data_IF_714141417258
#
_entry.id   IF_714141417258
#
_cell.length_a   1.000
_cell.length_b   1.000
_cell.length_c   1.000
_cell.angle_alpha   90.00
_cell.angle_beta   90.00
_cell.angle_gamma   90.00
#
_symmetry.space_group_name_H-M   'P 1'
#
loop_
_entity.id
_entity.type
_entity.pdbx_description
1 polymer ?
#
# COMPACT_ATOMS: atom_id res chain seq x y z
N UNK A 1 19.87 8.19 17.40
CA UNK A 1 21.26 6.83 17.11
C UNK A 1 21.18 6.58 15.83
N UNK A 2 22.04 6.11 15.13
CA UNK A 2 21.94 6.18 13.52
C UNK A 2 23.32 5.07 13.37
N UNK A 3 23.13 3.79 13.34
CA UNK A 3 23.90 3.36 12.53
C UNK A 3 24.37 3.18 11.05
N UNK A 4 25.30 2.70 10.50
CA UNK A 4 25.03 2.73 8.47
C UNK A 4 25.90 1.02 8.83
N UNK A 5 25.15 0.55 7.83
CA UNK A 5 25.69 -0.62 7.43
C UNK A 5 25.59 -0.26 5.97
N UNK A 6 27.17 -0.76 5.49
CA UNK A 6 28.11 -0.81 3.84
C UNK A 6 27.37 -1.98 3.09
N UNK A 7 26.11 -1.75 2.63
CA UNK A 7 25.41 -3.49 1.62
C UNK A 7 24.57 -2.73 1.05
N UNK A 8 24.47 -3.46 -0.31
CA UNK A 8 23.04 -3.13 -0.87
C UNK A 8 22.12 -3.64 -0.08
N UNK A 9 21.31 -2.64 -0.20
CA UNK A 9 20.19 -2.86 0.94
C UNK A 9 18.59 -3.55 0.47
N UNK A 10 18.26 -4.04 -0.81
CA UNK A 10 17.66 -5.68 -1.47
C UNK A 10 18.11 -6.81 -0.88
N UNK A 11 19.66 -7.01 -0.92
CA UNK A 11 19.83 -8.15 -0.29
C UNK A 11 20.30 -8.13 1.23
N UNK A 12 20.03 -7.04 1.89
CA UNK A 12 20.12 -6.89 3.48
C UNK A 12 18.93 -6.91 3.97
N UNK A 13 17.43 -6.41 2.89
CA UNK A 13 16.09 -6.38 3.77
C UNK A 13 15.83 -8.11 3.45
N UNK A 14 16.73 -8.56 2.07
CA UNK A 14 16.11 -10.14 1.95
C UNK A 14 16.04 -11.18 3.13
N UNK A 15 17.82 -10.98 3.82
CA UNK A 15 18.04 -11.48 4.78
C UNK A 15 17.64 -11.52 6.09
N UNK A 16 16.45 -10.57 6.48
CA UNK A 16 16.37 -9.58 7.59
C UNK A 16 14.60 -10.30 8.00
N UNK A 17 14.18 -11.08 6.43
CA UNK A 17 12.63 -11.34 6.40
C UNK A 17 13.12 -12.72 7.28
N UNK A 18 12.21 -12.51 8.41
CA UNK A 18 11.93 -13.59 9.64
C UNK A 18 10.41 -13.69 10.09
N UNK A 19 9.68 -14.93 10.57
CA UNK A 19 9.13 -14.98 10.83
C UNK A 19 9.11 -13.66 12.31
N UNK A 20 8.35 -12.68 12.94
CA UNK A 20 9.00 -11.70 13.97
C UNK A 20 9.42 -10.61 13.73
N UNK A 21 9.66 -10.00 12.51
CA UNK A 21 10.25 -8.97 12.20
C UNK A 21 11.14 -7.74 12.85
N UNK A 22 12.30 -7.75 12.85
CA UNK A 22 12.87 -6.84 13.69
C UNK A 22 13.10 -5.39 13.43
N UNK A 23 12.03 -5.26 12.24
CA UNK A 23 11.86 -3.60 11.32
C UNK A 23 10.72 -3.36 11.75
N UNK A 24 10.33 -2.41 12.17
CA UNK A 24 9.17 -1.82 12.33
C UNK A 24 8.43 -1.17 10.67
N UNK A 25 9.48 -0.07 10.24
CA UNK A 25 9.35 0.44 9.33
C UNK A 25 10.49 0.50 8.71
N UNK A 26 10.62 0.32 6.96
CA UNK A 26 11.07 0.45 6.06
C UNK A 26 11.23 1.63 5.45
N UNK A 27 11.91 2.67 4.85
CA UNK A 27 12.08 4.01 4.62
C UNK A 27 12.65 4.14 3.22
N UNK A 28 12.15 3.98 2.07
CA UNK A 28 12.74 3.93 0.82
C UNK A 28 13.16 5.94 0.64
N UNK A 29 13.97 6.03 -0.64
CA UNK A 29 14.31 7.11 -0.96
C UNK A 29 14.99 6.64 -2.19
N UNK A 30 14.61 5.62 -2.93
CA UNK A 30 15.63 5.28 -4.56
C UNK A 30 16.13 6.68 -5.16
N UNK A 31 17.08 6.94 -5.94
CA UNK A 31 16.73 7.88 -6.73
C UNK A 31 16.81 7.88 -7.77
N UNK A 32 15.89 8.96 -8.05
CA UNK A 32 15.03 8.89 -9.33
C UNK A 32 15.87 9.21 -10.32
N UNK A 33 15.59 8.08 -11.70
CA UNK A 33 15.82 8.84 -12.62
C UNK A 33 15.75 10.22 -13.32
N UNK A 34 16.90 10.85 -13.51
CA UNK A 34 16.65 12.22 -13.93
C UNK A 34 15.51 12.46 -14.54
N UNK A 35 14.88 13.88 -14.81
CA UNK A 35 13.90 14.46 -15.28
C UNK A 35 14.95 14.92 -16.53
N UNK A 36 14.04 15.08 -17.84
CA UNK A 36 15.07 15.76 -18.88
C UNK A 36 14.81 17.28 -18.59
N UNK A 37 14.01 17.64 -18.08
CA UNK A 37 13.79 18.92 -17.73
C UNK A 37 15.11 19.52 -16.67
N UNK A 38 16.04 20.66 -17.54
CA UNK A 38 16.63 21.12 -16.75
C UNK A 38 16.43 22.42 -15.94
N UNK A 39 15.86 22.14 -14.92
CA UNK A 39 15.93 22.49 -13.74
C UNK A 39 17.59 22.67 -13.24
N UNK A 40 18.17 23.59 -12.70
CA UNK A 40 19.64 23.73 -12.11
C UNK A 40 19.84 22.65 -11.11
N UNK A 41 19.74 21.50 -10.91
CA UNK A 41 20.44 20.80 -10.03
C UNK A 41 21.56 20.96 -9.30
N UNK A 42 21.68 21.75 -8.20
CA UNK A 42 23.12 21.64 -7.72
C UNK A 42 24.40 20.79 -8.34
N UNK A 43 25.34 21.57 -9.00
CA UNK A 43 26.30 20.91 -9.54
C UNK A 43 26.78 19.49 -9.20
N UNK A 44 26.76 19.59 -7.71
CA UNK A 44 27.29 18.16 -6.90
C UNK A 44 25.85 16.88 -6.76
N UNK A 45 24.61 17.43 -6.57
CA UNK A 45 23.92 16.35 -7.10
C UNK A 45 24.21 15.75 -8.22
N UNK A 46 24.13 16.57 -9.26
CA UNK A 46 24.73 16.15 -10.91
C UNK A 46 25.76 15.14 -10.37
N UNK A 47 26.69 15.51 -9.69
CA UNK A 47 27.93 14.56 -9.68
C UNK A 47 27.41 13.58 -9.18
N UNK A 48 26.73 13.17 -7.86
CA UNK A 48 26.13 12.06 -7.37
C UNK A 48 25.11 11.14 -8.13
N UNK A 49 24.38 12.28 -8.82
CA UNK A 49 23.52 10.90 -9.85
C UNK A 49 24.68 10.10 -10.86
N UNK A 50 25.71 10.67 -11.15
CA UNK A 50 26.36 10.08 -12.29
C UNK A 50 27.16 9.11 -11.76
N UNK A 51 27.58 8.78 -10.41
CA UNK A 51 27.74 7.99 -9.51
C UNK A 51 27.42 6.96 -9.55
N UNK A 52 26.30 7.35 -9.00
CA UNK A 52 25.04 6.10 -8.76
C UNK A 52 24.82 4.95 -9.17
N UNK A 53 24.42 5.85 -10.24
CA UNK A 53 23.98 4.67 -11.79
C UNK A 53 22.29 4.80 -12.04
N UNK A 54 21.91 3.90 -13.22
CA UNK A 54 20.65 3.98 -13.01
C UNK A 54 19.64 3.09 -11.79
N UNK A 55 18.69 2.75 -11.31
CA UNK A 55 18.36 2.14 -10.16
C UNK A 55 17.27 0.96 -10.78
N UNK A 56 17.34 0.24 -11.86
CA UNK A 56 16.92 -0.49 -12.71
C UNK A 56 16.13 -1.68 -11.55
N UNK A 57 16.46 -1.88 -10.36
CA UNK A 57 16.05 -3.05 -9.25
C UNK A 57 14.68 -2.17 -8.06
N UNK A 58 14.37 -1.23 -8.61
CA UNK A 58 13.37 -0.09 -7.68
C UNK A 58 12.28 -0.91 -7.19
N UNK A 59 11.74 -1.78 -8.33
CA UNK A 59 10.44 -2.73 -7.80
C UNK A 59 10.94 -4.44 -6.94
N UNK A 60 12.34 -4.68 -7.13
CA UNK A 60 12.85 -5.62 -6.17
C UNK A 60 13.03 -5.69 -4.75
N UNK A 61 13.99 -3.99 -4.91
CA UNK A 61 13.56 -3.47 -3.46
C UNK A 61 12.35 -2.96 -2.89
N UNK A 62 11.84 -2.59 -3.99
CA UNK A 62 10.11 -2.51 -3.04
C UNK A 62 9.43 -3.70 -2.50
N UNK A 63 9.60 -4.75 -3.22
CA UNK A 63 9.09 -5.65 -2.08
C UNK A 63 10.14 -6.79 -1.58
N UNK A 64 11.07 -6.20 -1.76
CA UNK A 64 12.06 -6.88 -0.03
C UNK A 64 11.76 -6.05 0.89
N UNK A 65 11.36 -4.79 0.62
CA UNK A 65 11.02 -3.92 1.79
C UNK A 65 9.65 -4.09 2.36
N UNK A 66 8.58 -5.24 1.58
CA UNK A 66 7.16 -5.06 2.12
C UNK A 66 7.73 -6.34 2.95
N UNK A 67 8.45 -7.32 2.39
CA UNK A 67 8.90 -8.57 3.13
C UNK A 67 9.35 -8.30 4.78
N UNK A 68 10.20 -7.67 4.25
CA UNK A 68 11.04 -7.17 5.75
C UNK A 68 10.50 -6.47 6.61
N UNK A 69 9.59 -5.33 6.70
CA UNK A 69 8.26 -4.30 7.60
C UNK A 69 7.62 -5.28 7.88
N UNK A 70 7.59 -5.09 9.15
CA UNK A 70 6.50 -5.56 10.18
C UNK A 70 5.27 -4.29 10.49
N UNK A 71 5.14 -3.16 10.02
CA UNK A 71 4.04 -2.69 10.05
C UNK A 71 3.89 -1.49 8.73
N UNK A 72 5.10 -1.39 8.34
CA UNK A 72 4.50 -0.40 7.03
C UNK A 72 6.38 -0.11 6.15
N UNK A 73 6.00 0.35 4.76
CA UNK A 73 6.75 0.96 3.88
C UNK A 73 6.66 2.32 3.97
N UNK A 74 7.99 3.29 3.94
CA UNK A 74 7.46 4.45 3.67
C UNK A 74 8.28 4.75 2.25
N UNK A 75 7.61 5.28 1.21
CA UNK A 75 8.66 5.62 -0.13
C UNK A 75 8.52 7.07 -0.54
N UNK A 76 9.53 8.10 -0.55
CA UNK A 76 9.43 9.11 -0.55
C UNK A 76 9.50 9.39 -2.31
N UNK A 77 8.52 10.39 -2.99
CA UNK A 77 8.08 10.49 -4.16
C UNK A 77 8.03 11.94 -4.45
N UNK A 78 9.05 12.67 -5.48
CA UNK A 78 8.20 13.91 -6.22
C UNK A 78 6.59 13.73 -6.11
N UNK A 79 6.38 14.78 -6.01
CA UNK A 79 4.29 14.86 -5.94
C UNK A 79 3.75 14.63 -6.90
N UNK A 80 4.53 14.74 -8.10
CA UNK A 80 4.17 14.21 -9.80
C UNK A 80 4.98 13.08 -10.22
N UNK A 81 5.48 12.25 -9.64
CA UNK A 81 5.99 10.82 -10.10
C UNK A 81 5.17 9.93 -9.66
N UNK A 82 5.03 8.81 -10.69
CA UNK A 82 3.85 7.84 -10.59
C UNK A 82 4.39 6.95 -9.04
N UNK A 83 3.68 5.72 -8.73
CA UNK A 83 4.15 5.12 -7.71
C UNK A 83 5.21 4.75 -7.81
N UNK A 84 5.68 3.92 -6.89
CA UNK A 84 7.41 3.30 -7.06
C UNK A 84 6.51 1.58 -7.29
N UNK A 85 7.37 0.85 -8.45
CA UNK A 85 6.77 0.12 -9.54
C UNK A 85 5.68 -0.12 -9.72
N UNK A 86 4.18 0.90 -10.03
CA UNK A 86 3.54 0.76 -10.40
C UNK A 86 2.53 0.22 -9.26
N UNK A 87 2.82 0.60 -8.18
CA UNK A 87 2.24 -0.34 -6.56
C UNK A 87 1.67 0.96 -6.04
N UNK A 88 0.14 0.67 -6.00
CA UNK A 88 -0.56 1.71 -5.68
C UNK A 88 -0.20 1.60 -4.15
N UNK A 89 -0.10 2.97 -3.38
CA UNK A 89 -0.30 2.67 -2.01
C UNK A 89 -1.55 2.85 -1.37
N UNK A 90 -1.14 2.21 0.16
CA UNK A 90 -2.32 2.46 0.93
C UNK A 90 -2.68 3.43 1.37
N UNK A 91 -2.05 4.49 1.38
CA UNK A 91 -2.38 6.06 1.55
C UNK A 91 -0.78 6.79 1.20
N UNK A 92 -1.68 8.51 1.47
CA UNK A 92 0.05 8.91 0.92
C UNK A 92 -0.21 10.35 1.55
N UNK A 93 1.09 10.84 2.14
CA UNK A 93 1.20 11.89 2.70
C UNK A 93 1.74 13.23 1.97
N UNK A 94 0.77 14.38 1.46
CA UNK A 94 1.34 14.87 0.21
C UNK A 94 2.13 15.94 1.12
N UNK A 95 3.28 16.94 0.52
CA UNK A 95 3.86 18.13 0.87
C UNK A 95 3.76 18.70 -0.24
N UNK A 96 4.34 19.97 -0.57
CA UNK A 96 4.15 20.85 -2.11
C UNK A 96 4.80 20.09 -2.88
N UNK A 97 6.59 20.06 -2.51
CA UNK A 97 7.06 18.92 -3.85
C UNK A 97 7.40 17.74 -4.31
N UNK A 98 7.09 17.20 -2.26
CA UNK A 98 7.80 15.78 -2.19
C UNK A 98 5.71 15.37 -1.44
N UNK A 99 5.93 13.44 -1.82
CA UNK A 99 4.99 12.99 -1.45
C UNK A 99 5.83 11.41 -0.48
N UNK A 100 5.64 11.34 0.11
CA UNK A 100 5.65 10.27 0.88
C UNK A 100 4.34 8.98 0.62
N UNK A 101 4.83 8.08 -0.15
CA UNK A 101 3.79 6.68 -0.72
C UNK A 101 3.73 5.58 0.67
N UNK A 102 2.92 5.62 1.35
CA UNK A 102 2.85 4.27 2.78
C UNK A 102 2.04 3.32 2.32
N UNK A 103 3.01 1.79 2.70
CA UNK A 103 2.05 0.88 2.14
C UNK A 103 2.26 -0.30 3.62
N UNK A 104 1.27 -0.35 3.70
CA UNK A 104 0.85 -0.96 5.24
C UNK A 104 1.35 -2.30 4.95
N UNK A 105 1.74 -3.41 6.00
CA UNK A 105 2.71 -4.50 5.84
C UNK A 105 2.13 -5.40 6.49
N UNK A 106 0.69 -4.97 7.56
CA UNK A 106 -0.17 -6.07 8.96
C UNK A 106 -0.39 -7.27 7.93
N UNK A 107 0.25 -8.20 8.92
CA UNK A 107 -0.36 -9.90 8.47
C UNK A 107 -1.88 -10.38 8.60
N UNK A 108 -2.22 -10.64 7.59
CA UNK A 108 -3.71 -11.18 8.06
C UNK A 108 -4.50 -11.57 9.33
N UNK A 109 -3.15 -12.33 9.75
CA UNK A 109 -3.62 -13.03 10.93
C UNK A 109 -3.82 -11.78 12.16
N UNK A 110 -3.31 -10.79 11.89
CA UNK A 110 -3.81 -9.71 12.58
C UNK A 110 -5.02 -9.52 12.86
N UNK A 111 -5.57 -9.34 11.42
CA UNK A 111 -6.90 -9.43 11.44
C UNK A 111 -7.84 -10.23 11.64
N UNK A 112 -7.38 -11.65 11.73
CA UNK A 112 -8.12 -12.70 12.14
C UNK A 112 -8.69 -12.84 13.73
N UNK A 113 -7.38 -12.24 14.26
CA UNK A 113 -7.66 -12.03 15.91
C UNK A 113 -9.15 -11.02 16.78
N UNK A 114 -9.41 -9.97 15.65
CA UNK A 114 -9.80 -8.80 15.75
C UNK A 114 -11.55 -9.02 16.01
N UNK A 115 -11.30 -9.79 14.61
CA UNK A 115 -13.21 -10.14 14.39
C UNK A 115 -13.91 -10.99 15.66
N UNK A 116 -13.19 -11.56 16.17
CA UNK A 116 -13.54 -12.31 17.57
C UNK A 116 -13.92 -11.48 18.60
N UNK A 117 -13.19 -10.44 18.53
CA UNK A 117 -14.33 -9.30 19.43
C UNK A 117 -14.97 -8.49 18.99
N UNK A 118 -16.49 -8.46 19.44
CA UNK A 118 -17.63 -7.41 19.19
C UNK A 118 -18.10 -7.11 17.99
N UNK A 119 -19.21 -8.44 18.07
CA UNK A 119 -20.72 -8.14 18.02
C UNK A 119 -21.35 -9.00 19.08
N UNK A 120 -21.19 -8.41 20.30
CA UNK A 120 -22.56 -8.56 21.31
C UNK A 120 -23.03 -7.26 21.03
N UNK A 121 -24.67 -7.63 20.30
CA UNK A 121 -25.60 -6.74 20.31
C UNK A 121 -26.14 -6.18 21.97
N UNK A 122 -26.20 -4.87 22.27
CA UNK A 122 -26.96 -4.69 23.37
C UNK A 122 -28.06 -5.09 22.95
N UNK A 123 -28.92 -6.11 23.60
CA UNK A 123 -30.17 -5.99 23.15
C UNK A 123 -30.77 -5.06 23.59
N UNK A 124 -32.06 -4.12 22.80
CA UNK A 124 -32.81 -3.44 23.19
C UNK A 124 -34.19 -3.91 22.12
N UNK A 125 -35.42 -3.64 23.11
CA UNK A 125 -36.48 -3.38 21.85
C UNK A 125 -37.35 -4.22 20.76
N UNK A 126 -38.21 -5.09 21.63
CA UNK A 126 -39.52 -5.55 20.59
C UNK A 126 -39.80 -4.79 19.70
N UNK A 127 -40.12 -4.75 18.44
CA UNK A 127 -41.19 -4.70 17.88
C UNK A 127 -41.67 -4.92 15.96
N UNK A 128 -42.43 -5.95 16.09
CA UNK A 128 -43.16 -6.52 15.27
C UNK A 128 -42.90 -5.95 13.61
N UNK A 129 -43.02 -6.89 13.16
CA UNK A 129 -42.88 -6.87 11.28
C UNK A 129 -44.16 -7.54 10.83
N UNK A 130 -44.97 -6.87 10.16
CA UNK A 130 -46.33 -7.70 9.87
C UNK A 130 -45.91 -7.89 8.33
N UNK A 131 -46.89 -9.16 8.50
CA UNK A 131 -46.39 -10.34 7.29
C UNK A 131 -47.29 -9.67 5.58
N UNK A 132 -46.25 -10.15 4.89
CA UNK A 132 -46.92 -9.37 3.56
C UNK A 132 -48.02 -10.89 2.98
N UNK A 133 -48.80 -10.16 2.43
CA UNK A 133 -49.88 -11.58 1.86
C UNK A 133 -49.29 -12.10 0.90
N UNK A 134 -50.00 -13.43 0.46
CA UNK A 134 -49.57 -15.09 -0.51
C UNK A 134 -50.40 -14.20 -1.62
N UNK A 135 -50.00 -15.00 -2.40
CA UNK A 135 -50.10 -15.11 -4.03
C UNK A 135 -51.61 -15.61 -4.90
N UNK A 136 -52.72 -15.03 -5.04
CA UNK A 136 -53.44 -15.80 -5.41
C UNK A 136 -53.53 -15.80 -6.97
N UNK A 137 -53.41 -16.81 -8.10
CA UNK A 137 -54.84 -17.24 -9.18
C UNK A 137 -54.48 -16.56 -9.97
N UNK A 138 -53.83 -17.08 -11.45
CA UNK A 138 -53.99 -16.77 -12.84
C UNK A 138 -55.75 -17.50 -12.95
N UNK A 139 -56.28 -16.79 -14.00
CA UNK A 139 -55.52 -17.20 -15.25
C UNK A 139 -55.52 -16.51 -16.97
N UNK A 140 -55.32 -16.93 -17.85
CA UNK A 140 -55.36 -17.58 -19.09
C UNK A 140 -55.81 -16.47 -20.39
N UNK A 141 -55.19 -16.62 -21.41
CA UNK A 141 -55.18 -16.40 -22.67
C UNK A 141 -55.93 -15.42 -23.19
N UNK A 142 -54.99 -14.78 -24.25
CA UNK A 142 -55.07 -14.77 -25.67
C UNK A 142 -53.37 -14.49 -26.40
N UNK A 143 -53.60 -15.04 -27.86
CA UNK A 143 -52.59 -14.69 -28.82
C UNK A 143 -52.88 -13.25 -29.20
N UNK A 144 -51.94 -12.57 -29.65
CA UNK A 144 -51.66 -11.91 -31.33
C UNK A 144 -50.88 -11.18 -31.26
N UNK A 145 -49.56 -11.58 -32.56
CA UNK A 145 -48.85 -10.74 -33.09
C UNK A 145 -49.33 -9.87 -33.83
N UNK A 146 -48.50 -8.68 -34.20
CA UNK A 146 -47.31 -8.60 -34.74
C UNK A 146 -46.28 -7.66 -34.29
#
# INVERSE_FOLDING_TARGET
>A
RIHLVAADSRKFLENMTNPGGKIDVVYLDPMFPGRTKSARVKKELQILQLLVGGDDDTEQLLAAALNAARNRVVVKRPKSAPPLAGRKPSHCLSGTTTRFDVYITIPAEVYAEDRGRTLKNPGHGKNELPRAPGPEGAPAANRKRP
#
